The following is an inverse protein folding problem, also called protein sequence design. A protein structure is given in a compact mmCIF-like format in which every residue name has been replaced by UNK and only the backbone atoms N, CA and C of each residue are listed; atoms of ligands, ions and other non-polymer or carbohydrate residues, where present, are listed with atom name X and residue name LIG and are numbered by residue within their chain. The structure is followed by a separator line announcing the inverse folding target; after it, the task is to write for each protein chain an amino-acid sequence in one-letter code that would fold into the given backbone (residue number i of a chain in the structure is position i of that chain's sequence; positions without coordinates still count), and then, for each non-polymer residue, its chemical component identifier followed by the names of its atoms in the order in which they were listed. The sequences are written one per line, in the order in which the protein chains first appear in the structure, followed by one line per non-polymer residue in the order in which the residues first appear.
data_IF_994785540908
#
_entry.id   IF_994785540908
#
_cell.length_a   1.000
_cell.length_b   1.000
_cell.length_c   1.000
_cell.angle_alpha   90.00
_cell.angle_beta   90.00
_cell.angle_gamma   90.00
#
_symmetry.space_group_name_H-M   'P 1'
#
loop_
_entity.id
_entity.type
_entity.pdbx_description
1 polymer ?
#
# COMPACT_ATOMS: atom_id res chain seq x y z
N UNK A 1 -26.04 -42.88 20.33
CA UNK A 1 -26.69 -41.75 20.93
C UNK A 1 -26.09 -41.15 22.06
N UNK A 2 -25.53 -41.64 23.01
CA UNK A 2 -24.90 -41.07 24.08
C UNK A 2 -23.91 -41.17 24.03
N UNK A 3 -22.35 -41.70 23.13
CA UNK A 3 -21.37 -41.52 22.62
C UNK A 3 -21.17 -40.10 22.05
N UNK A 4 -22.19 -39.50 21.38
CA UNK A 4 -22.16 -38.32 20.65
C UNK A 4 -22.65 -37.13 22.04
N UNK A 5 -23.06 -37.59 22.45
CA UNK A 5 -23.72 -36.43 23.69
C UNK A 5 -22.17 -36.11 24.43
N UNK A 6 -21.81 -37.11 24.78
CA UNK A 6 -20.30 -37.12 26.01
C UNK A 6 -19.29 -36.40 25.02
N UNK A 7 -19.17 -36.91 23.75
CA UNK A 7 -18.06 -35.81 23.00
C UNK A 7 -18.57 -34.65 22.65
N UNK A 8 -19.82 -34.25 22.56
CA UNK A 8 -20.25 -32.95 22.18
C UNK A 8 -20.33 -32.33 23.63
N UNK A 9 -20.24 -32.88 24.88
CA UNK A 9 -19.92 -31.81 26.02
C UNK A 9 -18.42 -31.76 26.15
N UNK A 10 -17.59 -32.53 25.81
CA UNK A 10 -16.78 -32.36 25.89
C UNK A 10 -15.98 -31.73 24.94
N UNK A 11 -16.28 -31.67 24.02
CA UNK A 11 -15.72 -29.87 22.90
C UNK A 11 -16.61 -28.80 23.70
N UNK A 12 -18.09 -28.90 24.00
CA UNK A 12 -17.86 -27.39 24.70
C UNK A 12 -17.18 -27.38 25.09
N UNK A 13 -17.17 -28.01 26.59
CA UNK A 13 -15.78 -27.47 27.85
C UNK A 13 -14.75 -27.41 27.07
N UNK A 14 -13.97 -27.86 25.82
CA UNK A 14 -12.54 -27.32 25.58
C UNK A 14 -13.07 -26.00 24.82
N UNK A 15 -13.94 -25.66 24.60
CA UNK A 15 -13.88 -24.29 24.03
C UNK A 15 -14.06 -23.28 25.10
N UNK A 16 -14.75 -23.79 25.90
CA UNK A 16 -15.30 -23.17 27.19
C UNK A 16 -13.65 -22.42 27.68
N UNK A 17 -12.98 -23.92 27.89
CA UNK A 17 -11.49 -23.26 28.28
C UNK A 17 -10.52 -22.53 27.56
N UNK A 18 -10.79 -23.02 26.23
CA UNK A 18 -9.78 -21.99 25.42
C UNK A 18 -10.39 -20.42 25.08
N UNK A 19 -11.83 -20.16 24.81
CA UNK A 19 -12.32 -18.81 25.20
C UNK A 19 -11.92 -17.97 26.32
N UNK A 20 -11.87 -18.89 27.47
CA UNK A 20 -11.24 -18.29 28.96
C UNK A 20 -10.06 -17.76 28.84
N UNK A 21 -9.30 -18.77 27.99
CA UNK A 21 -7.81 -18.59 27.80
C UNK A 21 -7.31 -17.31 27.25
N UNK A 22 -8.49 -17.31 25.99
CA UNK A 22 -8.63 -15.69 25.34
C UNK A 22 -8.37 -14.64 26.05
N UNK A 23 -9.67 -14.84 26.75
CA UNK A 23 -10.40 -13.52 27.76
C UNK A 23 -8.65 -13.43 28.53
N UNK A 24 -8.42 -13.97 29.23
CA UNK A 24 -7.23 -13.71 30.24
C UNK A 24 -5.87 -13.20 29.17
N UNK A 25 -5.77 -13.89 27.92
CA UNK A 25 -4.42 -13.00 27.33
C UNK A 25 -4.69 -11.83 26.43
N UNK A 26 -6.09 -11.49 26.43
CA UNK A 26 -6.73 -9.79 26.29
C UNK A 26 -6.91 -8.78 27.34
N UNK A 27 -6.67 -9.54 28.50
CA UNK A 27 -7.07 -8.73 29.95
C UNK A 27 -8.21 -8.35 30.08
N UNK A 28 -9.20 -9.43 29.58
CA UNK A 28 -10.71 -9.31 29.63
C UNK A 28 -11.20 -9.68 30.90
N UNK A 29 -10.60 -10.35 31.29
CA UNK A 29 -10.74 -10.84 32.83
C UNK A 29 -9.57 -11.28 34.20
N UNK A 30 -9.24 -9.77 33.85
CA UNK A 30 -7.62 -9.75 35.17
C UNK A 30 -8.46 -9.62 36.33
N UNK A 31 -10.25 -9.74 36.81
CA UNK A 31 -10.67 -9.71 38.11
C UNK A 31 -10.41 -10.93 38.94
N UNK A 32 -10.56 -12.16 37.94
CA UNK A 32 -10.35 -13.65 38.06
C UNK A 32 -8.93 -14.32 37.81
N UNK A 33 -8.12 -13.58 38.03
CA UNK A 33 -6.75 -13.67 37.47
C UNK A 33 -6.05 -13.99 39.37
N UNK A 34 -5.12 -15.00 39.55
CA UNK A 34 -4.07 -14.53 40.56
C UNK A 34 -3.23 -13.64 40.02
N UNK A 35 -2.32 -12.97 41.34
CA UNK A 35 -1.20 -12.01 40.74
C UNK A 35 0.10 -12.71 40.21
N UNK A 36 0.06 -14.64 40.55
CA UNK A 36 1.26 -15.61 39.87
C UNK A 36 0.49 -15.70 38.10
N UNK A 37 -0.68 -15.94 37.91
CA UNK A 37 -1.34 -15.93 36.31
C UNK A 37 -0.76 -14.62 35.54
N UNK A 38 -1.32 -13.48 36.58
CA UNK A 38 -0.50 -12.12 35.75
C UNK A 38 0.50 -11.97 35.19
N UNK A 39 1.62 -12.55 36.37
CA UNK A 39 2.80 -12.28 35.69
C UNK A 39 3.68 -13.44 34.23
N UNK A 40 2.51 -14.50 34.84
CA UNK A 40 2.73 -15.18 33.52
C UNK A 40 2.16 -14.85 31.99
N UNK A 41 1.17 -14.52 32.29
CA UNK A 41 0.29 -13.68 31.27
C UNK A 41 1.29 -12.84 30.84
N UNK A 42 1.76 -11.94 31.98
CA UNK A 42 2.72 -10.96 31.14
C UNK A 42 4.16 -11.25 30.13
N UNK A 43 4.56 -12.23 30.48
CA UNK A 43 5.91 -12.73 30.64
C UNK A 43 6.04 -13.28 29.21
N UNK A 44 4.48 -13.62 29.28
CA UNK A 44 4.26 -14.55 27.47
C UNK A 44 3.82 -13.64 26.82
N UNK A 45 3.12 -12.88 27.11
CA UNK A 45 2.39 -11.31 26.43
C UNK A 45 3.82 -10.77 25.51
N UNK A 46 4.80 -10.50 26.28
CA UNK A 46 5.85 -9.71 26.13
C UNK A 46 6.93 -10.45 25.18
N UNK A 47 7.65 -11.63 25.90
CA UNK A 47 8.29 -12.66 24.43
C UNK A 47 6.89 -13.02 23.35
N UNK A 48 6.06 -12.96 23.37
CA UNK A 48 5.41 -13.51 22.00
C UNK A 48 5.25 -12.28 21.09
N UNK A 49 4.93 -10.97 21.97
CA UNK A 49 5.12 -9.72 21.23
C UNK A 49 6.07 -9.49 20.84
N UNK A 50 8.02 -9.72 21.29
CA UNK A 50 9.21 -9.37 21.06
C UNK A 50 9.11 -10.79 19.45
N UNK A 51 8.84 -11.55 19.75
CA UNK A 51 9.25 -12.42 18.61
C UNK A 51 7.98 -11.85 17.32
N UNK A 52 6.90 -11.10 17.48
CA UNK A 52 6.04 -11.21 16.57
C UNK A 52 6.65 -9.76 15.89
N UNK A 53 7.24 -8.66 16.32
CA UNK A 53 7.88 -7.31 16.07
C UNK A 53 9.18 -8.08 15.23
N UNK A 54 9.90 -8.18 15.60
CA UNK A 54 11.04 -9.26 15.04
C UNK A 54 11.09 -9.52 13.57
N UNK A 55 10.30 -10.52 13.52
CA UNK A 55 10.06 -11.44 12.40
C UNK A 55 8.91 -9.94 11.11
N UNK A 56 8.71 -8.69 11.91
CA UNK A 56 8.05 -7.56 10.97
C UNK A 56 8.25 -6.78 10.55
N UNK A 57 9.62 -7.14 11.14
CA UNK A 57 10.95 -5.80 11.01
C UNK A 57 11.97 -6.60 10.04
N UNK A 58 11.75 -8.14 10.14
CA UNK A 58 12.92 -8.90 8.84
C UNK A 58 12.38 -8.66 7.66
N UNK A 59 10.98 -9.04 7.74
CA UNK A 59 9.81 -9.25 6.54
C UNK A 59 10.21 -7.80 5.86
N UNK A 60 9.70 -6.88 6.36
CA UNK A 60 9.77 -5.37 6.21
C UNK A 60 10.96 -4.39 5.51
N UNK A 61 12.22 -5.18 6.34
CA UNK A 61 13.76 -5.14 5.79
C UNK A 61 13.59 -5.83 4.49
N UNK A 62 13.69 -6.97 4.41
CA UNK A 62 13.58 -7.20 3.20
C UNK A 62 12.86 -7.39 1.98
N UNK A 63 11.83 -6.25 2.22
CA UNK A 63 11.00 -5.47 1.35
C UNK A 63 11.61 -4.41 0.69
N UNK A 64 11.95 -3.79 1.55
CA UNK A 64 12.84 -2.71 1.42
C UNK A 64 14.10 -2.53 0.64
N UNK A 65 14.64 -3.72 0.68
CA UNK A 65 15.86 -3.94 0.08
C UNK A 65 15.25 -4.43 -1.38
N UNK A 66 14.42 -5.45 -1.19
CA UNK A 66 13.88 -5.90 -2.84
C UNK A 66 13.44 -4.52 -3.46
N UNK A 67 12.88 -3.54 -3.06
CA UNK A 67 12.07 -2.50 -3.92
C UNK A 67 13.48 -0.99 -4.07
N UNK A 68 14.48 -1.19 -3.58
CA UNK A 68 15.55 -0.63 -3.40
C UNK A 68 16.64 -1.12 -4.79
N UNK A 69 16.50 -2.41 -4.61
CA UNK A 69 17.39 -3.10 -5.98
C UNK A 69 16.12 -2.72 -7.45
N UNK A 70 14.58 -2.88 -7.35
CA UNK A 70 14.04 -2.63 -7.97
C UNK A 70 13.99 -0.74 -8.71
N UNK A 71 14.28 -0.21 -8.27
CA UNK A 71 14.46 1.36 -8.27
C UNK A 71 15.34 1.56 -9.24
N UNK A 72 16.94 0.88 -8.16
CA UNK A 72 18.10 1.15 -9.21
C UNK A 72 17.79 0.75 -10.63
N UNK A 73 17.50 -0.54 -10.68
CA UNK A 73 17.29 -1.23 -12.29
C UNK A 73 16.41 -0.17 -13.17
N UNK A 74 15.17 0.33 -12.44
CA UNK A 74 14.56 1.01 -13.46
C UNK A 74 15.10 2.23 -13.92
N UNK A 75 15.41 2.81 -12.65
CA UNK A 75 16.32 4.06 -12.84
C UNK A 75 17.68 4.18 -14.12
N UNK A 76 18.35 2.54 -14.04
CA UNK A 76 19.61 2.46 -15.16
C UNK A 76 18.70 2.58 -16.71
N UNK A 77 17.56 1.75 -16.41
CA UNK A 77 17.10 1.30 -17.92
C UNK A 77 16.10 3.05 -18.24
N UNK A 78 15.52 3.69 -17.43
CA UNK A 78 15.34 4.80 -17.88
C UNK A 78 16.49 6.12 -18.27
N UNK A 79 17.18 5.84 -17.30
CA UNK A 79 18.25 6.73 -18.24
C UNK A 79 19.23 6.19 -19.72
N UNK A 80 18.84 4.92 -19.93
CA UNK A 80 19.30 4.28 -21.17
C UNK A 80 18.55 4.75 -22.15
N UNK A 81 16.81 4.52 -21.77
CA UNK A 81 16.01 4.92 -22.92
C UNK A 81 15.65 6.50 -22.84
N UNK A 82 16.16 7.39 -22.41
CA UNK A 82 16.11 8.68 -22.37
C UNK A 82 17.71 9.38 -23.05
N UNK A 83 18.89 8.18 -23.03
CA UNK A 83 19.88 8.36 -24.11
C UNK A 83 19.08 8.20 -25.89
N UNK A 84 18.89 7.02 -25.52
CA UNK A 84 17.92 6.55 -26.91
C UNK A 84 16.81 7.15 -27.61
N UNK A 85 16.29 7.76 -26.67
CA UNK A 85 15.22 8.80 -27.53
C UNK A 85 15.96 10.18 -27.58
N UNK A 86 16.67 10.76 -26.92
CA UNK A 86 17.75 11.90 -27.54
C UNK A 86 18.28 11.47 -28.63
N UNK A 87 18.81 10.33 -28.62
CA UNK A 87 19.70 9.82 -30.19
C UNK A 87 18.62 9.66 -31.42
N UNK A 88 17.13 9.76 -31.21
CA UNK A 88 16.56 9.43 -32.15
C UNK A 88 16.36 10.60 -32.75
N UNK A 89 16.57 11.14 -34.38
CA UNK A 89 16.87 12.33 -34.84
C UNK A 89 14.87 12.64 -34.54
N UNK A 90 14.72 14.13 -33.84
CA UNK A 90 13.64 14.64 -33.40
C UNK A 90 12.65 14.71 -35.14
N UNK A 91 12.15 13.45 -35.67
CA UNK A 91 11.29 14.03 -36.50
C UNK A 91 9.88 13.78 -35.89
N UNK A 92 9.64 14.98 -35.06
CA UNK A 92 8.62 16.03 -34.46
C UNK A 92 9.25 16.98 -34.66
N UNK A 93 9.28 17.70 -35.81
CA UNK A 93 8.83 19.20 -36.30
C UNK A 93 8.05 19.76 -35.33
N UNK A 94 8.34 20.25 -34.08
CA UNK A 94 7.92 21.36 -33.25
C UNK A 94 8.47 22.50 -33.77
N UNK A 95 8.03 23.49 -34.82
CA UNK A 95 8.69 24.68 -35.35
C UNK A 95 9.23 25.62 -34.13
N UNK A 96 10.32 25.95 -34.67
CA UNK A 96 11.21 26.95 -33.92
C UNK A 96 10.52 27.71 -33.66
N UNK A 97 9.73 28.47 -32.51
CA UNK A 97 8.87 29.75 -32.39
C UNK A 97 9.92 31.32 -33.09
N UNK A 98 11.13 30.93 -33.28
CA UNK A 98 11.75 32.23 -33.74
C UNK A 98 11.83 32.79 -35.23
N UNK A 99 11.06 31.69 -35.92
CA UNK A 99 10.49 32.19 -36.99
C UNK A 99 9.05 31.97 -37.63
N UNK A 100 8.04 32.88 -36.97
CA UNK A 100 7.05 33.50 -37.53
C UNK A 100 7.52 34.14 -38.47
N UNK A 101 6.87 33.40 -39.94
CA UNK A 101 6.68 34.38 -41.23
C UNK A 101 5.30 34.32 -40.73
N UNK A 102 5.39 35.98 -40.93
CA UNK A 102 3.95 36.82 -40.59
C UNK A 102 3.55 36.40 -42.08
N UNK A 103 2.30 35.43 -41.74
CA UNK A 103 1.42 34.98 -42.88
C UNK A 103 -0.23 36.63 -42.86
N UNK A 104 0.34 37.07 -42.92
CA UNK A 104 -1.30 38.34 -42.81
C UNK A 104 -2.86 37.46 -43.55
N UNK A 105 -3.37 36.82 -42.06
CA UNK A 105 -4.77 36.27 -42.65
C UNK A 105 -5.62 37.56 -42.51
N UNK A 106 -6.40 37.79 -43.34
CA UNK A 106 -7.56 38.69 -43.38
C UNK A 106 -8.72 38.13 -42.41
N UNK A 107 -8.40 37.88 -41.48
CA UNK A 107 -9.52 36.82 -40.34
C UNK A 107 -10.25 38.23 -39.86
N UNK A 108 -11.54 38.67 -40.21
CA UNK A 108 -11.89 39.87 -39.53
C UNK A 108 -12.86 39.07 -38.35
N UNK A 109 -12.90 39.04 -37.05
CA UNK A 109 -13.90 38.82 -36.10
C UNK A 109 -13.94 40.26 -35.99
N UNK A 110 -15.57 40.11 -36.14
CA UNK A 110 -16.13 41.94 -35.96
C UNK A 110 -17.56 41.54 -36.44
N UNK A 111 -18.47 41.84 -35.75
CA UNK A 111 -19.91 41.85 -36.09
C UNK A 111 -20.07 42.17 -37.79
N UNK A 112 -21.19 41.49 -38.73
CA UNK A 112 -21.18 41.64 -39.85
C UNK A 112 -22.19 42.98 -40.03
N UNK A 113 -21.39 43.89 -40.80
CA UNK A 113 -22.45 44.79 -41.40
C UNK A 113 -23.84 44.99 -41.95
N UNK A 114 -24.71 45.60 -41.55
CA UNK A 114 -26.00 45.35 -41.62
C UNK A 114 -26.02 46.24 -43.43
N UNK A 115 -26.15 45.59 -44.11
CA UNK A 115 -26.43 45.66 -45.05
C UNK A 115 -27.72 46.76 -45.45
N UNK A 116 -27.45 48.17 -45.45
CA UNK A 116 -28.64 48.81 -45.89
C UNK A 116 -29.21 49.12 -47.87
N UNK A 117 -30.04 48.49 -47.63
CA UNK A 117 -30.71 48.18 -49.02
C UNK A 117 -30.67 49.44 -49.76
N UNK A 118 -30.24 49.93 -50.42
CA UNK A 118 -30.62 51.11 -51.75
C UNK A 118 -30.58 50.38 -53.16
#
# INVERSE_FOLDING_TARGET
MQHLKDETADLHTKIELLNDSKRKLLGESSDSCSVVELEEIEKQLERSLRNIRDRKKLLYKEQIDLLKEKEKILMKENAELRKKCKMLPLQLSINDPTNAMEVETALFIGLPETRTAN
#
